data_IF_653911697721
#
_entry.id   IF_653911697721
#
_cell.length_a   1.000
_cell.length_b   1.000
_cell.length_c   1.000
_cell.angle_alpha   90.00
_cell.angle_beta   90.00
_cell.angle_gamma   90.00
#
_symmetry.space_group_name_H-M   'P 1'
#
loop_
_entity.id
_entity.type
_entity.pdbx_description
1 polymer ?
#
# COMPACT_ATOMS: atom_id res chain seq x y z
N UNK A 1 25.63 -16.97 -27.90
CA UNK A 1 25.85 -17.81 -27.43
C UNK A 1 25.49 -18.78 -29.31
N UNK A 2 26.72 -19.43 -29.59
CA UNK A 2 26.95 -19.60 -31.02
C UNK A 2 26.63 -21.61 -30.33
N UNK A 3 25.67 -22.04 -30.70
CA UNK A 3 25.98 -23.85 -31.39
C UNK A 3 26.63 -24.09 -32.85
N UNK A 4 27.30 -25.27 -32.86
CA UNK A 4 27.98 -25.38 -33.83
C UNK A 4 27.12 -26.97 -33.37
N UNK A 5 26.56 -27.58 -34.79
CA UNK A 5 25.83 -28.65 -34.81
C UNK A 5 26.51 -29.51 -35.70
N UNK A 6 27.13 -30.54 -35.40
CA UNK A 6 27.75 -31.44 -36.39
C UNK A 6 27.66 -33.00 -36.68
N UNK A 7 27.33 -33.32 -38.17
CA UNK A 7 26.84 -34.69 -38.13
C UNK A 7 26.92 -35.25 -39.67
N UNK A 8 26.65 -37.01 -39.81
CA UNK A 8 27.25 -37.27 -40.90
C UNK A 8 26.25 -37.36 -41.63
N UNK A 9 25.03 -36.79 -41.50
CA UNK A 9 23.92 -36.17 -42.42
C UNK A 9 23.53 -35.46 -42.21
N UNK A 10 23.79 -34.43 -43.48
CA UNK A 10 22.70 -32.67 -43.50
C UNK A 10 21.43 -33.04 -42.82
N UNK A 11 20.49 -34.25 -43.35
CA UNK A 11 19.17 -34.33 -42.65
C UNK A 11 19.33 -34.27 -41.43
N UNK A 12 20.12 -35.10 -40.97
CA UNK A 12 20.30 -35.22 -39.07
C UNK A 12 20.44 -34.07 -38.58
N UNK A 13 21.38 -33.38 -38.96
CA UNK A 13 21.96 -31.68 -38.44
C UNK A 13 20.89 -30.98 -38.51
N UNK A 14 20.14 -30.78 -39.87
CA UNK A 14 18.93 -30.21 -40.04
C UNK A 14 17.78 -30.10 -38.92
N UNK A 15 17.19 -31.74 -38.98
CA UNK A 15 16.64 -31.92 -37.91
C UNK A 15 16.79 -31.59 -36.20
N UNK A 16 18.15 -32.22 -35.79
CA UNK A 16 18.91 -31.43 -34.72
C UNK A 16 18.70 -30.50 -34.50
N UNK A 17 19.23 -29.15 -35.32
CA UNK A 17 19.11 -27.89 -35.61
C UNK A 17 16.94 -27.70 -35.29
N UNK A 18 16.51 -27.62 -35.75
CA UNK A 18 15.08 -28.00 -36.06
C UNK A 18 14.84 -28.24 -34.18
N UNK A 19 14.91 -28.90 -33.49
CA UNK A 19 14.33 -29.42 -32.26
C UNK A 19 15.12 -28.63 -31.21
N UNK A 20 16.31 -28.22 -31.14
CA UNK A 20 16.70 -27.24 -30.69
C UNK A 20 16.14 -25.71 -30.68
N UNK A 21 15.88 -25.69 -31.79
CA UNK A 21 14.71 -24.26 -32.14
C UNK A 21 13.88 -23.85 -31.33
N UNK A 22 12.86 -25.06 -31.81
CA UNK A 22 11.65 -25.92 -30.83
C UNK A 22 11.15 -25.51 -29.76
N UNK A 23 12.71 -25.99 -29.14
CA UNK A 23 12.93 -26.01 -27.44
C UNK A 23 13.32 -24.80 -26.98
N UNK A 24 14.08 -24.11 -27.97
CA UNK A 24 14.26 -22.85 -26.97
C UNK A 24 12.95 -21.84 -27.25
N UNK A 25 11.84 -22.26 -28.01
CA UNK A 25 11.04 -21.10 -28.24
C UNK A 25 9.79 -21.75 -27.73
N UNK A 26 9.68 -22.79 -27.51
CA UNK A 26 8.74 -23.08 -26.35
C UNK A 26 9.19 -22.77 -24.83
N UNK A 27 10.07 -22.53 -24.53
CA UNK A 27 10.36 -22.06 -23.40
C UNK A 27 10.96 -20.12 -23.00
N UNK A 28 10.88 -19.77 -24.17
CA UNK A 28 10.14 -18.54 -24.25
C UNK A 28 8.70 -17.98 -23.73
N UNK A 29 8.31 -17.44 -22.83
CA UNK A 29 7.38 -16.67 -22.29
C UNK A 29 7.38 -15.41 -22.26
N UNK A 30 5.95 -14.67 -22.10
CA UNK A 30 5.82 -13.49 -21.66
C UNK A 30 4.67 -13.11 -20.53
N UNK A 31 5.19 -12.30 -19.89
CA UNK A 31 3.90 -12.11 -18.75
C UNK A 31 3.94 -10.78 -18.65
N UNK A 32 2.72 -10.23 -18.32
CA UNK A 32 2.02 -8.72 -18.40
C UNK A 32 1.48 -8.11 -17.10
N UNK A 33 2.02 -7.42 -16.11
CA UNK A 33 1.38 -6.77 -15.20
C UNK A 33 0.70 -5.52 -15.54
N UNK A 34 -0.44 -5.08 -15.03
CA UNK A 34 -1.21 -4.19 -14.91
C UNK A 34 -1.30 -3.52 -13.97
N UNK A 35 -1.32 -2.11 -13.49
CA UNK A 35 -0.86 -1.72 -12.22
C UNK A 35 -1.36 -0.46 -11.78
N UNK A 36 -2.13 0.37 -11.41
CA UNK A 36 -2.36 1.85 -10.87
C UNK A 36 -0.96 1.87 -10.78
N UNK A 37 -0.31 1.67 -9.92
CA UNK A 37 0.75 1.83 -8.35
C UNK A 37 2.29 1.81 -9.59
N UNK A 38 2.44 1.02 -10.52
CA UNK A 38 3.45 0.65 -11.68
C UNK A 38 4.07 2.39 -11.61
N UNK A 39 3.43 3.40 -12.33
CA UNK A 39 3.75 5.05 -12.08
C UNK A 39 4.34 5.47 -10.94
N UNK A 40 3.96 4.83 -9.86
CA UNK A 40 4.49 5.09 -8.67
C UNK A 40 5.86 5.03 -7.89
N UNK A 41 6.49 3.87 -9.41
CA UNK A 41 7.64 3.54 -8.58
C UNK A 41 8.85 4.09 -8.70
N UNK A 42 9.42 4.60 -7.63
CA UNK A 42 10.96 5.40 -6.88
C UNK A 42 11.86 5.05 -7.86
N UNK A 43 12.50 5.61 -7.77
CA UNK A 43 14.90 5.17 -7.91
C UNK A 43 14.94 3.96 -7.37
N UNK A 44 14.65 3.76 -6.45
CA UNK A 44 14.53 2.11 -5.63
C UNK A 44 14.32 1.06 -5.98
N UNK A 45 12.57 1.37 -6.85
CA UNK A 45 11.77 0.17 -7.63
C UNK A 45 12.93 -0.24 -8.70
N UNK A 46 13.45 1.44 -9.94
CA UNK A 46 13.65 1.06 -10.71
C UNK A 46 14.79 0.35 -10.86
N UNK A 47 15.77 0.46 -9.66
CA UNK A 47 17.11 0.08 -9.58
C UNK A 47 17.11 -1.56 -9.55
N UNK A 48 15.78 -1.79 -8.66
CA UNK A 48 15.90 -3.38 -8.69
C UNK A 48 15.19 -4.27 -9.89
N UNK A 49 14.44 -3.27 -10.81
CA UNK A 49 14.46 -3.90 -11.69
C UNK A 49 15.43 -4.35 -12.97
N UNK A 50 16.02 -3.32 -12.59
CA UNK A 50 17.16 -3.26 -13.49
C UNK A 50 17.89 -4.58 -12.80
N UNK A 51 18.35 -4.48 -11.70
CA UNK A 51 19.19 -5.43 -11.24
C UNK A 51 18.51 -7.33 -11.51
N UNK A 52 17.00 -6.61 -11.76
CA UNK A 52 16.75 -8.31 -12.06
C UNK A 52 16.76 -8.63 -13.46
N UNK A 53 16.47 -7.76 -14.05
CA UNK A 53 16.72 -7.97 -15.98
C UNK A 53 18.08 -8.45 -16.44
N UNK A 54 19.42 -8.28 -15.22
CA UNK A 54 20.66 -8.40 -15.74
C UNK A 54 20.78 -10.33 -14.65
N UNK A 55 20.53 -10.46 -13.84
CA UNK A 55 20.07 -11.72 -12.88
C UNK A 55 19.50 -12.87 -13.41
N UNK A 56 18.26 -12.22 -14.21
CA UNK A 56 17.42 -13.33 -14.50
C UNK A 56 17.36 -13.15 -16.24
N UNK A 57 18.07 -12.66 -16.84
CA UNK A 57 17.92 -12.34 -18.11
C UNK A 57 16.42 -12.71 -18.81
N UNK A 58 15.84 -11.39 -18.31
CA UNK A 58 14.47 -11.02 -18.47
C UNK A 58 14.74 -9.61 -19.80
N UNK A 59 13.93 -9.37 -20.17
CA UNK A 59 13.35 -7.84 -20.53
C UNK A 59 12.24 -7.11 -19.97
N UNK A 60 12.71 -6.15 -19.53
CA UNK A 60 11.28 -5.28 -18.81
C UNK A 60 10.82 -4.37 -20.43
N UNK A 61 9.27 -4.44 -20.79
CA UNK A 61 8.91 -3.38 -21.53
C UNK A 61 8.04 -2.54 -21.00
N UNK A 62 8.17 -0.87 -20.44
CA UNK A 62 7.10 -0.27 -19.53
C UNK A 62 6.42 0.24 -20.96
N UNK A 63 4.76 0.15 -20.75
CA UNK A 63 3.44 0.43 -21.54
C UNK A 63 3.20 1.71 -20.58
N UNK A 64 3.59 3.06 -20.87
CA UNK A 64 2.99 3.97 -19.58
C UNK A 64 2.20 4.18 -19.77
N UNK A 65 1.88 4.63 -21.21
CA UNK A 65 0.79 5.04 -22.11
C UNK A 65 -0.95 4.62 -22.13
N UNK A 66 -0.54 3.87 -21.26
CA UNK A 66 -1.79 2.42 -21.05
C UNK A 66 -2.63 2.96 -19.55
N UNK A 67 -4.09 2.93 -19.27
CA UNK A 67 -4.53 2.95 -18.26
C UNK A 67 -5.41 1.41 -17.96
N UNK A 68 -4.73 1.52 -16.99
CA UNK A 68 -4.09 1.43 -16.13
C UNK A 68 -2.35 0.99 -16.99
N UNK A 69 -1.21 1.24 -16.30
CA UNK A 69 -0.14 1.66 -17.13
C UNK A 69 0.31 -0.23 -16.68
N UNK A 70 1.33 -0.23 -17.71
CA UNK A 70 1.54 -2.29 -17.71
C UNK A 70 3.36 -1.98 -17.63
N UNK A 71 3.70 -2.96 -17.31
CA UNK A 71 4.78 -3.39 -17.09
C UNK A 71 5.22 -5.50 -17.95
N UNK A 72 5.49 -5.35 -19.10
CA UNK A 72 5.76 -6.39 -19.91
C UNK A 72 7.25 -7.15 -19.34
N UNK A 73 7.19 -8.41 -19.39
CA UNK A 73 8.41 -9.27 -19.01
C UNK A 73 8.52 -10.69 -19.87
N UNK A 74 9.55 -10.51 -20.84
CA UNK A 74 9.87 -12.01 -21.70
C UNK A 74 11.30 -12.39 -21.17
N UNK A 75 11.27 -13.73 -21.57
CA UNK A 75 12.49 -14.20 -20.88
C UNK A 75 11.69 -16.06 -21.11
N UNK A 76 12.97 -16.72 -20.34
CA UNK A 76 12.70 -18.24 -20.22
C UNK A 76 11.37 -17.84 -19.25
N UNK A 77 10.25 -18.96 -19.22
CA UNK A 77 9.21 -19.61 -18.79
C UNK A 77 9.17 -19.62 -17.39
N UNK A 78 10.56 -20.34 -16.24
CA UNK A 78 11.25 -20.17 -14.93
C UNK A 78 11.26 -18.48 -14.43
N UNK A 79 12.27 -17.67 -15.62
CA UNK A 79 12.48 -16.56 -14.92
C UNK A 79 11.54 -15.20 -14.84
N UNK A 80 10.60 -15.75 -15.94
CA UNK A 80 9.50 -14.66 -16.07
C UNK A 80 8.41 -15.18 -14.84
N UNK A 81 7.64 -16.35 -14.24
CA UNK A 81 7.51 -16.35 -13.82
C UNK A 81 8.37 -16.03 -12.21
N UNK A 82 9.25 -15.97 -11.82
CA UNK A 82 10.13 -15.42 -10.78
C UNK A 82 9.79 -14.03 -10.63
N UNK A 83 10.50 -13.22 -11.63
CA UNK A 83 10.40 -12.01 -11.59
C UNK A 83 8.96 -11.45 -11.73
N UNK A 84 8.05 -12.12 -12.11
CA UNK A 84 6.64 -11.23 -11.97
C UNK A 84 5.83 -11.56 -10.45
N UNK A 85 6.44 -12.55 -10.06
CA UNK A 85 5.73 -12.96 -8.51
C UNK A 85 6.64 -11.17 -7.79
N UNK A 86 7.91 -10.98 -8.01
CA UNK A 86 8.61 -10.13 -7.64
C UNK A 86 8.26 -8.50 -7.80
N UNK A 87 7.90 -8.50 -8.99
CA UNK A 87 7.06 -7.37 -9.29
C UNK A 87 5.99 -7.03 -8.16
N UNK A 88 5.24 -8.41 -8.37
CA UNK A 88 3.96 -8.05 -8.28
C UNK A 88 3.75 -7.63 -6.39
N UNK A 89 4.74 -8.54 -5.94
CA UNK A 89 5.39 -7.98 -4.41
C UNK A 89 5.96 -6.81 -4.30
N UNK A 90 6.34 -6.11 -5.03
CA UNK A 90 6.79 -4.63 -4.85
C UNK A 90 5.35 -3.57 -4.83
N UNK A 91 5.06 -3.93 -5.81
CA UNK A 91 3.40 -3.36 -6.06
C UNK A 91 2.50 -3.41 -4.80
N UNK A 92 2.56 -4.96 -4.05
CA UNK A 92 1.60 -5.21 -3.18
C UNK A 92 2.16 -4.34 -1.88
N UNK A 93 3.52 -4.08 -1.23
CA UNK A 93 4.47 -3.44 -0.75
C UNK A 93 4.14 -1.69 -0.82
N UNK A 94 4.24 -1.32 -1.96
CA UNK A 94 3.84 0.22 -2.18
C UNK A 94 2.69 0.55 -1.76
N UNK A 95 1.48 -0.29 -2.45
CA UNK A 95 -0.30 -0.52 -1.71
C UNK A 95 -0.26 -0.39 -0.28
N UNK A 96 0.40 -1.64 0.24
CA UNK A 96 0.56 -1.61 2.13
C UNK A 96 0.98 -0.29 2.73
N UNK A 97 2.10 0.25 1.92
CA UNK A 97 2.81 1.25 2.53
C UNK A 97 1.53 2.82 2.29
N UNK A 98 1.04 3.02 1.27
CA UNK A 98 0.04 4.06 1.46
C UNK A 98 -0.80 3.68 1.88
N UNK A 99 -1.65 2.35 2.39
CA UNK A 99 -2.56 2.44 3.43
C UNK A 99 -2.80 3.15 4.60
N UNK A 100 -0.92 2.30 5.19
CA UNK A 100 -0.72 2.70 6.40
C UNK A 100 -0.40 3.76 6.34
N UNK A 101 -0.12 4.72 5.59
CA UNK A 101 0.12 6.08 5.28
C UNK A 101 -1.02 6.52 5.53
N UNK A 102 -2.62 6.43 4.92
CA UNK A 102 -3.35 6.91 5.21
C UNK A 102 -4.30 6.84 6.15
N UNK A 103 -4.16 5.71 6.60
CA UNK A 103 -4.73 5.22 7.75
C UNK A 103 -4.08 6.09 9.51
N UNK A 104 -2.83 6.30 9.40
CA UNK A 104 -2.11 6.99 9.88
C UNK A 104 -2.84 8.48 10.36
N UNK A 105 -2.48 9.26 8.96
CA UNK A 105 -3.32 10.31 8.71
C UNK A 105 -4.67 10.33 9.49
N UNK A 106 -5.29 9.61 8.72
CA UNK A 106 -6.85 9.41 9.16
C UNK A 106 -6.72 9.55 11.70
N UNK A 107 -5.98 8.81 11.84
CA UNK A 107 -5.87 8.34 13.15
C UNK A 107 -5.66 9.44 14.08
N UNK A 108 -4.41 9.88 13.09
CA UNK A 108 -3.81 11.86 13.76
C UNK A 108 -4.71 13.02 13.59
N UNK A 109 -5.79 12.52 12.96
CA UNK A 109 -6.85 13.75 12.80
C UNK A 109 -7.98 13.21 13.99
N UNK A 110 -7.90 11.99 14.91
CA UNK A 110 -8.84 11.66 15.67
C UNK A 110 -8.70 11.66 16.84
N UNK A 111 -7.34 11.30 17.10
CA UNK A 111 -6.95 11.35 18.46
C UNK A 111 -5.56 11.43 18.13
N UNK A 112 -4.99 12.31 19.56
CA UNK A 112 -3.27 12.50 19.38
C UNK A 112 -3.05 11.95 20.71
N UNK A 113 -1.90 11.29 20.07
CA UNK A 113 -1.17 10.51 21.11
C UNK A 113 -0.01 11.58 21.59
N UNK A 114 0.38 11.90 23.23
CA UNK A 114 1.90 12.50 23.13
C UNK A 114 2.44 11.71 24.33
N UNK A 115 3.22 12.28 24.58
CA UNK A 115 4.38 11.73 25.85
C UNK A 115 5.25 12.66 26.71
N UNK A 116 5.38 13.04 27.48
CA UNK A 116 5.95 13.64 28.25
C UNK A 116 7.76 13.87 28.39
N UNK A 117 7.49 15.39 28.08
CA UNK A 117 8.74 15.82 27.33
C UNK A 117 9.54 16.42 28.82
N UNK A 118 8.99 17.22 29.70
CA UNK A 118 9.42 17.61 31.02
C UNK A 118 8.44 17.42 31.47
N UNK A 119 8.30 17.73 33.22
CA UNK A 119 7.26 18.04 34.12
C UNK A 119 6.25 18.31 33.57
N UNK A 120 5.82 19.71 32.84
CA UNK A 120 4.87 20.31 32.30
C UNK A 120 4.43 20.02 31.20
N UNK A 121 5.42 19.24 30.14
CA UNK A 121 5.22 19.54 28.70
C UNK A 121 5.18 18.29 27.86
N UNK A 122 4.21 18.30 26.76
CA UNK A 122 3.70 17.36 26.22
C UNK A 122 4.56 17.43 24.99
N UNK A 123 4.82 16.55 24.34
CA UNK A 123 4.99 16.23 22.54
C UNK A 123 4.27 15.65 21.93
N UNK A 124 3.78 15.27 20.83
CA UNK A 124 3.20 14.69 19.95
C UNK A 124 4.07 13.79 19.68
N UNK A 125 3.11 12.31 18.85
CA UNK A 125 3.82 11.15 18.57
C UNK A 125 3.97 11.95 16.76
N UNK A 126 4.56 10.88 15.93
CA UNK A 126 4.46 11.52 14.65
C UNK A 126 3.07 10.09 14.42
N UNK A 127 3.09 10.39 12.97
CA UNK A 127 1.20 9.73 12.81
C UNK A 127 1.33 8.25 12.89
N UNK A 128 2.12 7.51 12.56
CA UNK A 128 2.52 6.30 12.20
C UNK A 128 2.57 5.47 13.71
N UNK A 129 3.44 6.19 14.55
CA UNK A 129 3.55 6.01 15.96
C UNK A 129 2.44 6.23 16.92
N UNK A 130 1.39 7.10 16.58
CA UNK A 130 0.31 7.63 16.85
C UNK A 130 -0.91 6.26 16.63
N UNK A 131 -1.17 6.05 15.02
CA UNK A 131 -1.18 5.48 14.96
C UNK A 131 -1.25 3.58 15.72
N UNK A 132 0.15 3.22 15.54
CA UNK A 132 0.30 1.99 16.15
C UNK A 132 -0.14 1.66 18.29
N UNK A 133 0.03 3.13 18.37
CA UNK A 133 -0.45 3.28 19.62
C UNK A 133 -2.01 3.60 19.92
N UNK A 134 -2.96 3.78 19.03
CA UNK A 134 -4.22 3.52 19.20
C UNK A 134 -4.46 2.37 18.49
N UNK A 135 -4.02 1.62 17.42
CA UNK A 135 -4.24 0.27 17.19
C UNK A 135 -3.73 -0.74 18.20
N UNK A 136 -2.98 -0.50 19.01
CA UNK A 136 -2.73 -1.48 20.36
C UNK A 136 -3.66 -1.08 21.64
N UNK A 137 -3.84 -0.12 21.94
CA UNK A 137 -5.31 0.72 22.62
C UNK A 137 -6.32 -0.25 22.13
N UNK A 138 -6.75 -0.27 20.84
CA UNK A 138 -8.15 -0.51 20.51
C UNK A 138 -8.21 -2.62 20.74
N UNK A 139 -7.02 -3.51 20.37
CA UNK A 139 -6.47 -4.65 20.02
C UNK A 139 -6.51 -4.93 21.79
N UNK A 140 -6.41 -4.29 22.58
CA UNK A 140 -6.37 -4.04 24.10
C UNK A 140 -4.99 -5.06 24.33
N UNK A 141 -3.53 -4.74 23.65
CA UNK A 141 -2.49 -4.92 23.65
C UNK A 141 -2.18 -4.25 24.89
N UNK A 142 -1.45 -5.33 26.03
CA UNK A 142 -0.95 -4.75 27.28
C UNK A 142 0.55 -4.02 26.85
N UNK A 143 1.10 -4.06 26.40
CA UNK A 143 2.72 -3.70 25.92
C UNK A 143 2.91 -3.27 23.74
N UNK A 144 3.47 -1.74 23.99
CA UNK A 144 4.46 -1.56 22.48
C UNK A 144 5.11 -1.17 22.58
N UNK A 145 6.45 -1.13 22.23
CA UNK A 145 7.68 -0.59 21.79
C UNK A 145 7.44 0.51 21.08
N UNK A 146 7.65 1.70 21.25
CA UNK A 146 7.39 2.88 20.83
C UNK A 146 9.43 3.96 20.85
N UNK A 147 9.74 4.14 19.91
CA UNK A 147 11.34 4.97 19.79
C UNK A 147 10.61 6.72 20.19
N UNK A 148 11.47 7.23 21.06
CA UNK A 148 11.43 8.33 21.82
C UNK A 148 12.76 9.02 22.02
N UNK A 149 13.18 10.41 21.04
CA UNK A 149 14.51 10.34 20.98
C UNK A 149 15.27 9.48 20.99
N UNK A 150 15.61 8.88 19.79
CA UNK A 150 16.16 7.90 19.23
C UNK A 150 16.18 6.77 20.52
N UNK A 151 15.71 6.29 21.99
CA UNK A 151 15.58 5.30 23.07
C UNK A 151 14.35 4.66 22.88
N UNK A 152 14.30 3.35 23.08
CA UNK A 152 12.89 2.40 22.59
C UNK A 152 12.78 2.42 24.46
N UNK A 153 11.14 2.66 24.22
CA UNK A 153 10.42 3.04 25.48
C UNK A 153 9.19 1.67 25.58
N UNK A 154 9.29 0.98 26.56
CA UNK A 154 8.06 0.21 26.45
C UNK A 154 7.07 0.71 27.12
N UNK A 155 5.88 1.07 26.18
CA UNK A 155 4.65 1.67 26.84
C UNK A 155 3.53 0.38 27.26
N UNK A 156 3.26 0.75 28.09
CA UNK A 156 2.36 -0.15 28.72
C UNK A 156 1.02 0.68 28.51
N UNK A 157 0.14 0.58 28.28
CA UNK A 157 -1.40 0.69 27.16
C UNK A 157 -2.32 0.92 28.06
N UNK A 158 -2.09 0.25 29.24
CA UNK A 158 -3.92 0.61 30.64
C UNK A 158 -3.11 1.58 31.17
N UNK A 159 -2.18 1.63 31.81
CA UNK A 159 -1.53 2.50 32.48
C UNK A 159 -0.62 3.99 31.71
N UNK A 160 -0.65 4.00 30.84
CA UNK A 160 -0.46 4.95 29.75
C UNK A 160 1.11 5.46 29.96
N UNK A 161 2.03 4.58 30.70
CA UNK A 161 3.08 5.19 31.21
C UNK A 161 4.47 4.18 30.13
N UNK A 162 5.49 4.52 29.86
CA UNK A 162 6.19 4.37 28.78
C UNK A 162 7.79 3.99 29.57
N UNK A 163 8.55 2.77 29.65
CA UNK A 163 9.38 2.35 30.55
C UNK A 163 10.69 1.84 29.54
N UNK A 164 12.09 2.98 29.82
CA UNK A 164 12.77 2.61 29.28
C UNK A 164 13.78 1.43 29.85
N UNK A 165 14.93 0.78 29.09
CA UNK A 165 15.80 -0.15 29.59
C UNK A 165 16.56 0.31 30.99
N UNK A 166 16.65 1.59 31.22
CA UNK A 166 17.06 2.30 32.66
C UNK A 166 16.38 2.42 33.62
N UNK A 167 15.06 2.38 34.03
CA UNK A 167 13.77 2.48 34.40
C UNK A 167 13.51 3.76 34.53
N UNK A 168 13.36 4.47 33.54
CA UNK A 168 13.28 6.06 33.47
C UNK A 168 11.84 5.52 32.74
N UNK A 169 10.84 5.96 33.80
CA UNK A 169 9.10 6.34 33.44
C UNK A 169 8.71 7.31 32.92
N UNK A 170 7.99 7.61 31.86
CA UNK A 170 7.48 8.88 31.23
C UNK A 170 6.08 8.41 30.64
N UNK A 171 5.21 9.61 31.32
CA UNK A 171 3.49 9.27 31.15
C UNK A 171 3.18 9.52 29.63
N UNK A 172 2.22 9.04 28.98
CA UNK A 172 1.89 9.11 28.08
C UNK A 172 0.45 9.57 27.74
N UNK A 173 -0.40 9.86 26.92
CA UNK A 173 -1.69 10.52 27.13
C UNK A 173 -1.87 10.38 25.42
N UNK A 174 -3.27 10.12 25.74
CA UNK A 174 -4.42 10.23 24.67
C UNK A 174 -5.30 10.95 24.49
N UNK A 175 -5.51 11.81 23.75
CA UNK A 175 -6.42 13.34 23.70
C UNK A 175 -6.84 13.63 22.10
N UNK A 176 -8.30 12.56 23.07
CA UNK A 176 -9.60 13.17 21.48
C UNK A 176 -9.60 14.41 20.77
N UNK A 177 -9.60 14.69 19.19
CA UNK A 177 -9.25 15.88 18.71
C UNK A 177 -10.98 15.94 18.61
N UNK A 178 -12.13 15.12 18.61
CA UNK A 178 -13.45 15.32 18.09
C UNK A 178 -14.41 15.41 19.66
N UNK A 179 -14.26 16.11 20.82
CA UNK A 179 -14.89 15.66 21.99
C UNK A 179 -16.05 16.76 21.80
N UNK A 180 -15.53 18.36 20.73
CA UNK A 180 -16.35 19.03 21.29
C UNK A 180 -17.50 19.71 20.26
N UNK A 181 -17.53 18.20 18.99
CA UNK A 181 -18.83 18.39 17.69
C UNK A 181 -19.19 17.13 18.05
N UNK A 182 -20.67 17.33 18.51
CA UNK A 182 -22.03 16.32 18.35
C UNK A 182 -21.82 14.84 17.65
N UNK A 183 -22.53 13.81 18.06
CA UNK A 183 -22.93 12.96 17.30
C UNK A 183 -22.86 12.41 16.30
N UNK A 184 -21.96 12.51 15.53
CA UNK A 184 -21.78 12.80 13.92
C UNK A 184 -22.65 11.13 13.53
N UNK A 185 -23.59 11.29 12.86
CA UNK A 185 -24.87 10.79 12.30
C UNK A 185 -23.83 10.18 11.24
N UNK A 186 -24.24 8.97 10.93
CA UNK A 186 -23.47 8.70 9.72
C UNK A 186 -24.89 8.56 8.93
N UNK A 187 -24.55 8.96 7.49
CA UNK A 187 -25.37 9.28 6.81
C UNK A 187 -25.80 7.56 6.44
N UNK A 188 -27.24 7.93 6.07
CA UNK A 188 -28.01 6.84 5.99
C UNK A 188 -27.94 5.70 5.06
N UNK A 189 -26.93 6.44 3.62
CA UNK A 189 -26.74 5.32 2.95
C UNK A 189 -25.74 4.55 3.12
N UNK A 190 -25.19 4.45 4.08
CA UNK A 190 -23.75 3.60 3.90
C UNK A 190 -24.26 2.21 4.74
N UNK A 191 -23.46 1.27 4.09
CA UNK A 191 -23.50 0.14 4.16
C UNK A 191 -22.54 -0.37 5.62
N UNK A 192 -22.87 -1.38 6.74
CA UNK A 192 -22.14 -1.45 7.41
C UNK A 192 -20.75 -1.87 6.79
N UNK A 193 -19.58 -1.98 7.04
CA UNK A 193 -18.57 -2.46 6.86
C UNK A 193 -18.23 -4.00 7.08
N UNK A 194 -18.85 -4.65 7.81
CA UNK A 194 -19.42 -6.18 7.68
C UNK A 194 -17.89 -6.21 8.61
N UNK A 195 -17.50 -5.40 9.42
CA UNK A 195 -16.25 -5.80 9.91
C UNK A 195 -14.68 -5.90 9.72
N UNK A 196 -14.96 -5.95 8.04
CA UNK A 196 -13.97 -5.16 6.83
C UNK A 196 -13.21 -4.29 7.99
N UNK A 197 -11.61 -4.24 7.85
CA UNK A 197 -11.04 -3.05 8.02
C UNK A 197 -10.76 -1.79 7.66
N UNK A 198 -10.98 -2.27 6.03
CA UNK A 198 -11.15 -1.41 4.78
C UNK A 198 -12.15 -1.77 3.78
N UNK A 199 -12.58 -0.68 3.46
CA UNK A 199 -13.48 -1.36 2.35
C UNK A 199 -14.05 -0.22 1.11
N UNK A 200 -13.38 -0.09 -0.31
CA UNK A 200 -13.37 0.36 -0.89
C UNK A 200 -15.01 0.17 -1.90
N UNK A 201 -15.43 1.54 -2.20
CA UNK A 201 -17.01 1.61 -3.04
C UNK A 201 -16.96 2.80 -3.70
N UNK A 202 -16.95 1.61 -4.93
CA UNK A 202 -17.27 2.51 -6.51
C UNK A 202 -18.35 3.65 -6.29
N UNK A 203 -18.13 5.02 -6.43
CA UNK A 203 -19.34 5.98 -6.08
C UNK A 203 -20.23 5.67 -7.63
N UNK A 204 -21.74 5.35 -7.33
CA UNK A 204 -22.79 5.42 -8.83
C UNK A 204 -22.51 7.20 -9.23
N UNK A 205 -22.35 7.09 -10.57
CA UNK A 205 -22.76 8.45 -11.39
C UNK A 205 -23.48 9.19 -10.85
N UNK A 206 -24.47 8.54 -10.56
CA UNK A 206 -26.24 9.03 -10.62
C UNK A 206 -26.32 9.77 -8.81
N UNK A 207 -25.33 9.01 -7.34
CA UNK A 207 -24.92 9.25 -5.97
C UNK A 207 -24.80 10.82 -6.18
N UNK A 208 -25.14 11.70 -5.22
CA UNK A 208 -25.30 13.11 -5.05
C UNK A 208 -23.90 13.20 -4.47
N UNK A 209 -23.28 12.53 -3.98
CA UNK A 209 -21.85 12.26 -3.68
C UNK A 209 -20.60 12.27 -4.98
N UNK A 210 -21.32 11.59 -5.88
CA UNK A 210 -20.08 11.40 -7.30
C UNK A 210 -20.67 12.64 -7.84
N UNK A 211 -21.09 13.20 -7.77
CA UNK A 211 -22.08 14.39 -7.91
C UNK A 211 -21.29 16.00 -7.52
N UNK A 212 -20.91 15.68 -6.88
CA UNK A 212 -20.66 16.88 -5.83
C UNK A 212 -19.48 16.87 -6.18
N UNK A 213 -18.55 16.07 -5.87
CA UNK A 213 -16.69 15.56 -6.33
C UNK A 213 -16.94 16.29 -8.28
N UNK A 214 -17.53 15.59 -8.69
CA UNK A 214 -17.56 15.54 -10.07
C UNK A 214 -17.57 17.18 -10.55
N UNK A 215 -18.48 18.32 -9.88
CA UNK A 215 -18.92 19.64 -9.83
C UNK A 215 -17.57 20.21 -9.58
N UNK A 216 -16.63 19.77 -8.41
CA UNK A 216 -15.42 20.42 -7.77
C UNK A 216 -14.32 20.06 -9.20
N UNK A 217 -14.27 18.62 -9.14
CA UNK A 217 -13.25 18.29 -10.35
C UNK A 217 -13.27 18.79 -11.56
N UNK A 218 -14.15 19.44 -11.81
CA UNK A 218 -14.69 20.63 -13.17
C UNK A 218 -14.57 21.56 -12.92
N UNK A 219 -14.23 22.20 -11.69
CA UNK A 219 -13.88 23.84 -11.48
C UNK A 219 -12.22 24.01 -12.00
N UNK A 220 -11.38 22.29 -11.57
CA UNK A 220 -9.91 22.17 -11.77
C UNK A 220 -9.69 21.77 -12.46
N UNK A 221 -10.44 20.96 -13.57
CA UNK A 221 -9.90 20.33 -14.47
C UNK A 221 -10.95 19.59 -15.24
N UNK A 222 -11.44 21.18 -16.32
CA UNK A 222 -12.56 21.34 -16.69
C UNK A 222 -12.76 20.22 -18.11
N UNK A 223 -11.49 19.66 -18.57
CA UNK A 223 -11.60 19.03 -20.17
C UNK A 223 -10.92 17.20 -19.97
N UNK A 224 -10.94 17.57 -18.70
CA UNK A 224 -10.73 15.55 -18.32
C UNK A 224 -11.86 15.02 -17.77
N UNK A 225 -12.24 13.97 -18.30
CA UNK A 225 -13.26 13.05 -18.33
C UNK A 225 -12.57 11.98 -16.73
N UNK A 226 -14.09 12.29 -15.98
CA UNK A 226 -13.74 11.02 -14.61
C UNK A 226 -14.38 9.42 -15.15
N UNK A 227 -13.10 9.16 -15.20
CA UNK A 227 -13.17 7.59 -15.69
C UNK A 227 -13.96 6.57 -14.12
N UNK A 228 -13.79 7.10 -13.13
CA UNK A 228 -14.40 6.71 -12.09
C UNK A 228 -14.42 7.42 -10.60
N UNK A 229 -15.05 6.89 -9.15
CA UNK A 229 -14.35 7.74 -8.36
C UNK A 229 -14.88 6.43 -7.37
N UNK A 230 -13.92 6.48 -6.49
CA UNK A 230 -13.70 5.73 -5.23
C UNK A 230 -13.70 5.91 -4.39
N UNK A 231 -14.63 5.55 -3.18
CA UNK A 231 -14.31 6.09 -1.59
C UNK A 231 -13.67 4.93 -0.84
N UNK A 232 -12.73 5.29 -0.83
CA UNK A 232 -11.86 4.49 0.48
C UNK A 232 -12.15 4.47 1.91
N UNK A 233 -12.86 3.64 2.22
CA UNK A 233 -13.53 3.42 3.95
C UNK A 233 -12.63 2.97 4.82
N UNK A 234 -12.32 3.57 5.89
CA UNK A 234 -11.48 2.93 7.38
C UNK A 234 -12.00 2.69 8.26
N UNK A 235 -12.61 1.65 8.85
CA UNK A 235 -13.01 1.06 10.08
C UNK A 235 -12.14 2.20 11.36
N UNK A 236 -12.20 3.16 11.78
CA UNK A 236 -12.06 4.08 13.22
C UNK A 236 -12.76 3.19 14.34
N UNK A 237 -12.01 2.54 15.25
CA UNK A 237 -12.77 2.18 16.69
C UNK A 237 -12.94 3.27 17.30
N UNK A 238 -13.88 3.64 17.78
CA UNK A 238 -13.92 4.29 19.06
C UNK A 238 -14.10 3.81 19.89
N UNK A 239 -13.53 4.26 21.49
CA UNK A 239 -13.98 4.15 22.34
C UNK A 239 -15.55 4.29 22.93
N UNK A 240 -16.43 3.04 22.92
CA UNK A 240 -17.54 2.52 23.28
C UNK A 240 -19.02 3.14 22.25
N UNK A 241 -18.88 3.51 21.21
CA UNK A 241 -20.02 4.11 20.51
C UNK A 241 -19.69 3.49 18.94
N UNK A 242 -20.82 3.36 17.93
CA UNK A 242 -20.31 2.58 16.93
C UNK A 242 -19.64 3.13 15.99
N UNK A 243 -18.60 2.16 15.42
CA UNK A 243 -18.15 2.24 14.57
C UNK A 243 -18.27 3.46 13.33
N UNK A 244 -16.89 4.31 13.58
CA UNK A 244 -16.98 5.37 12.49
C UNK A 244 -16.18 4.99 11.30
N UNK A 245 -16.75 5.64 9.69
CA UNK A 245 -15.91 5.05 8.52
C UNK A 245 -15.42 6.59 8.67
N UNK A 246 -14.18 6.67 8.26
CA UNK A 246 -13.97 7.97 7.28
C UNK A 246 -13.30 7.92 6.07
N UNK A 247 -13.51 8.37 4.69
CA UNK A 247 -13.34 8.42 3.56
C UNK A 247 -11.97 9.26 3.20
N UNK A 248 -11.83 8.63 2.08
CA UNK A 248 -10.50 9.24 1.09
C UNK A 248 -11.31 9.26 -0.18
N UNK A 249 -11.18 10.39 -1.19
CA UNK A 249 -11.73 10.01 -2.10
C UNK A 249 -10.67 9.66 -3.17
N UNK A 250 -10.75 8.69 -4.34
CA UNK A 250 -10.10 8.35 -5.26
C UNK A 250 -10.35 9.00 -6.32
N UNK A 251 -10.25 9.71 -7.12
CA UNK A 251 -10.61 10.05 -8.74
C UNK A 251 -9.69 9.89 -9.79
#
# INVERSE_FOLDING_TARGET
VTFQICGERQQNVDAAASWIMDLILKEQSENIISDELIENFDRGQMKTLVDLQRRKHVTFQFESNRSPPRIKISGISRDVYSVSMEVQNMIQKLRDTQEEQSKAELVYNLVEWRYQESNDSFRTFDKLTNMQLEDAKIAKKAHLTVKIKNKNYKVNINTLQANDDRGTTISIQRVPKNEEKQAIELPAEWEDMKDKPVLVVNLPSESQEYQNVEKEFRKTCPNLTIEKVRLKEYKIPTSGRATKSKRTLWI
#
